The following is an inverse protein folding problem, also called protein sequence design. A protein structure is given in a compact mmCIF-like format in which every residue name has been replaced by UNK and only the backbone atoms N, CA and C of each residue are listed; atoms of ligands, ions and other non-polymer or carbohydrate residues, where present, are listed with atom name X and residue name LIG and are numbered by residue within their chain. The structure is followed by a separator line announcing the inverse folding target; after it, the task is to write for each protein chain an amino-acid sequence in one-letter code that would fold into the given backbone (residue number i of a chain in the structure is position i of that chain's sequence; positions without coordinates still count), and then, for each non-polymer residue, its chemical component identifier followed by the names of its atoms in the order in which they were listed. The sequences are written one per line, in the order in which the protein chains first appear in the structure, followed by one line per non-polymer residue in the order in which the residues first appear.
data_IF_529561223409
#
_entry.id   IF_529561223409
#
_cell.length_a   1.000
_cell.length_b   1.000
_cell.length_c   1.000
_cell.angle_alpha   90.00
_cell.angle_beta   90.00
_cell.angle_gamma   90.00
#
_symmetry.space_group_name_H-M   'P 1'
#
loop_
_entity.id
_entity.type
_entity.pdbx_description
1 polymer ?
#
# COMPACT_ATOMS: atom_id res chain seq x y z
N UNK A 1 54.50 -10.73 34.34
CA UNK A 1 54.95 -9.48 34.36
C UNK A 1 55.00 -8.52 35.71
N UNK A 2 55.37 -8.65 36.51
CA UNK A 2 54.91 -7.77 38.17
C UNK A 2 54.84 -6.27 37.88
N UNK A 3 53.68 -5.93 38.62
CA UNK A 3 53.63 -4.23 39.71
C UNK A 3 54.37 -3.61 38.99
N UNK A 4 53.86 -2.33 39.60
CA UNK A 4 54.31 -1.21 40.01
C UNK A 4 53.35 0.15 40.13
N UNK A 5 52.16 0.97 40.69
CA UNK A 5 52.90 1.76 41.55
C UNK A 5 52.24 3.26 40.96
N UNK A 6 51.39 4.17 41.71
CA UNK A 6 51.97 4.67 43.35
C UNK A 6 51.20 5.55 43.62
N UNK A 7 50.66 5.87 44.70
CA UNK A 7 50.03 6.78 45.12
C UNK A 7 50.98 8.20 45.64
N UNK A 8 50.90 9.13 45.70
CA UNK A 8 50.67 10.38 46.38
C UNK A 8 50.06 11.33 45.61
N UNK A 9 49.90 12.76 46.43
CA UNK A 9 49.51 12.91 47.74
C UNK A 9 48.72 14.22 47.94
N UNK A 10 48.40 14.24 48.50
CA UNK A 10 47.77 15.14 49.61
C UNK A 10 47.91 17.33 48.81
N UNK A 11 46.55 17.78 48.80
CA UNK A 11 46.42 19.47 49.38
C UNK A 11 47.10 19.96 48.90
N UNK A 12 46.55 21.11 48.40
CA UNK A 12 46.14 22.36 49.44
C UNK A 12 45.35 23.46 48.29
N UNK A 13 44.62 24.02 49.22
CA UNK A 13 43.43 25.29 48.88
C UNK A 13 44.50 26.17 47.80
N UNK A 14 43.58 26.84 47.09
CA UNK A 14 43.27 28.06 46.40
C UNK A 14 41.95 28.59 46.54
N UNK A 15 41.06 29.23 47.37
CA UNK A 15 40.08 30.08 46.65
C UNK A 15 40.33 31.01 46.38
N UNK A 16 39.56 31.75 45.44
CA UNK A 16 39.17 33.55 44.74
C UNK A 16 38.26 33.32 43.84
N UNK A 17 37.35 34.31 43.73
CA UNK A 17 35.89 34.25 43.64
C UNK A 17 35.52 35.15 42.28
N UNK A 18 34.15 35.07 42.36
CA UNK A 18 33.22 36.14 41.07
C UNK A 18 33.28 35.90 39.82
N UNK A 19 32.63 35.19 39.49
CA UNK A 19 31.94 34.85 37.99
C UNK A 19 30.46 35.02 37.77
N UNK A 20 29.78 36.13 38.07
CA UNK A 20 28.27 36.94 37.56
C UNK A 20 27.01 35.52 36.77
N UNK A 21 26.21 35.60 38.01
CA UNK A 21 25.25 34.81 37.02
C UNK A 21 24.96 35.56 35.86
N UNK A 22 25.02 35.23 35.02
CA UNK A 22 23.92 36.04 33.49
C UNK A 22 22.72 35.38 33.28
N UNK A 23 21.38 35.52 33.34
CA UNK A 23 20.26 35.14 33.09
C UNK A 23 20.58 34.95 31.44
N UNK A 24 20.57 32.98 31.21
CA UNK A 24 20.09 32.87 29.77
C UNK A 24 18.70 33.52 29.50
N UNK A 25 18.76 34.38 28.71
CA UNK A 25 16.94 34.40 28.03
C UNK A 25 17.01 33.46 27.15
N UNK A 26 15.78 32.56 27.92
CA UNK A 26 14.84 31.64 26.98
C UNK A 26 14.60 31.97 25.44
N UNK A 27 15.18 32.21 24.66
CA UNK A 27 14.80 32.91 23.70
C UNK A 27 14.18 31.70 22.93
N UNK A 28 12.71 31.54 22.54
CA UNK A 28 12.29 30.88 21.46
C UNK A 28 13.04 29.83 20.81
N UNK A 29 12.46 28.89 21.68
CA UNK A 29 12.24 26.90 20.86
C UNK A 29 11.64 27.60 19.38
N UNK A 30 12.72 27.69 18.86
CA UNK A 30 12.15 27.40 17.30
C UNK A 30 11.28 26.32 17.05
N UNK A 31 10.27 26.03 17.46
CA UNK A 31 9.44 24.81 17.30
C UNK A 31 9.57 24.60 15.71
N UNK A 32 10.33 23.81 15.36
CA UNK A 32 10.78 22.77 14.00
C UNK A 32 9.18 22.60 13.57
N UNK A 33 8.80 22.56 12.25
CA UNK A 33 7.47 22.28 11.43
C UNK A 33 7.89 20.75 11.71
N UNK A 34 6.66 20.36 12.69
CA UNK A 34 6.97 18.37 12.58
C UNK A 34 5.69 18.67 11.31
N UNK A 35 6.01 18.54 9.91
CA UNK A 35 5.37 18.05 8.71
C UNK A 35 5.14 16.74 8.93
N UNK A 36 3.99 16.54 9.66
CA UNK A 36 3.46 14.94 9.59
C UNK A 36 2.74 14.63 8.55
N UNK A 37 4.30 13.95 7.85
CA UNK A 37 4.35 13.70 6.18
C UNK A 37 3.60 11.98 6.62
N UNK A 38 1.91 12.57 7.07
CA UNK A 38 0.93 10.95 7.07
C UNK A 38 1.06 10.90 5.60
N UNK A 39 1.74 10.22 5.01
CA UNK A 39 2.06 9.48 3.82
C UNK A 39 0.67 9.05 3.45
N UNK A 40 -0.33 9.61 2.77
CA UNK A 40 -1.66 9.00 2.37
C UNK A 40 -1.19 7.38 2.05
N UNK A 41 -1.62 6.61 3.14
CA UNK A 41 -1.49 5.09 2.25
C UNK A 41 -2.40 4.83 1.98
N UNK A 42 -2.37 4.12 0.52
CA UNK A 42 -3.60 3.94 -0.42
C UNK A 42 -3.22 2.20 0.35
N UNK A 43 -4.81 1.67 1.24
CA UNK A 43 -4.67 0.44 2.30
C UNK A 43 -5.94 -0.46 0.94
N UNK A 44 -4.85 -1.63 1.06
CA UNK A 44 -4.88 -2.87 0.08
C UNK A 44 -5.92 -4.13 0.86
N UNK A 45 -6.60 -4.80 0.17
CA UNK A 45 -7.30 -5.96 0.89
C UNK A 45 -6.11 -7.18 1.44
N UNK A 46 -6.31 -8.07 2.81
CA UNK A 46 -5.23 -8.87 3.02
C UNK A 46 -5.91 -9.92 2.02
N UNK A 47 -4.95 -10.92 2.15
CA UNK A 47 -4.99 -12.39 1.17
C UNK A 47 -5.79 -13.16 1.98
N UNK A 48 -6.51 -13.31 3.14
CA UNK A 48 -8.03 -13.51 3.90
C UNK A 48 -9.40 -13.04 3.18
N UNK A 49 -9.28 -11.88 3.17
CA UNK A 49 -9.99 -10.83 3.06
C UNK A 49 -10.66 -11.08 1.18
N UNK A 50 -10.00 -11.16 0.62
CA UNK A 50 -9.81 -11.78 -0.76
C UNK A 50 -9.79 -13.61 -1.23
N UNK A 51 -9.49 -14.44 -0.36
CA UNK A 51 -10.03 -15.82 -0.07
C UNK A 51 -11.64 -15.54 -0.01
N UNK A 52 -12.07 -15.05 1.18
CA UNK A 52 -12.73 -15.11 1.50
C UNK A 52 -14.29 -14.58 1.04
N UNK A 53 -13.55 -12.91 0.51
CA UNK A 53 -14.71 -12.66 -0.91
C UNK A 53 -14.69 -13.46 -2.11
N UNK A 54 -13.73 -14.35 -2.60
CA UNK A 54 -13.78 -15.71 -3.79
C UNK A 54 -14.71 -16.49 -3.48
N UNK A 55 -14.66 -17.00 -2.17
CA UNK A 55 -15.76 -18.10 -1.72
C UNK A 55 -16.97 -17.85 -1.73
N UNK A 56 -17.01 -16.28 -1.39
CA UNK A 56 -18.46 -15.69 -1.55
C UNK A 56 -19.09 -15.62 -3.07
N UNK A 57 -18.33 -14.91 -3.65
CA UNK A 57 -18.59 -14.87 -5.22
C UNK A 57 -18.86 -16.14 -6.04
N UNK A 58 -18.21 -17.56 -5.28
CA UNK A 58 -18.88 -19.00 -5.70
C UNK A 58 -19.85 -19.35 -5.39
N UNK A 59 -20.31 -18.75 -4.24
CA UNK A 59 -21.58 -19.61 -3.59
C UNK A 59 -22.64 -18.94 -3.98
N UNK A 60 -22.45 -17.50 -4.80
CA UNK A 60 -23.86 -16.53 -5.24
C UNK A 60 -23.48 -17.20 -6.61
N UNK A 61 -22.90 -17.03 -7.83
CA UNK A 61 -22.38 -17.18 -9.05
C UNK A 61 -22.17 -18.76 -9.67
N UNK A 62 -21.70 -19.48 -8.69
CA UNK A 62 -20.96 -21.17 -9.30
C UNK A 62 -19.49 -20.67 -9.91
N UNK A 63 -18.93 -22.16 -9.84
CA UNK A 63 -17.55 -21.82 -10.11
C UNK A 63 -16.95 -22.99 -9.28
N UNK A 64 -15.21 -23.48 -9.84
CA UNK A 64 -14.47 -24.29 -9.68
C UNK A 64 -13.91 -23.65 -8.55
N UNK A 65 -13.91 -24.22 -7.21
CA UNK A 65 -13.25 -23.45 -5.96
C UNK A 65 -11.67 -24.13 -5.51
N UNK A 66 -11.13 -23.01 -5.27
CA UNK A 66 -9.68 -23.56 -5.19
C UNK A 66 -8.90 -22.93 -5.39
N UNK A 67 -7.24 -22.34 -5.31
CA UNK A 67 -6.55 -22.61 -5.80
C UNK A 67 -5.76 -23.08 -6.93
N UNK A 68 -5.55 -22.31 -7.86
CA UNK A 68 -4.39 -22.60 -9.11
C UNK A 68 -3.28 -23.34 -8.77
N UNK A 69 -3.18 -24.66 -9.13
CA UNK A 69 -1.64 -24.58 -9.42
C UNK A 69 -0.50 -24.13 -9.99
N UNK A 70 0.27 -23.65 -9.32
CA UNK A 70 1.47 -23.01 -9.84
C UNK A 70 1.49 -21.38 -9.89
N UNK A 71 -0.06 -21.45 -9.24
CA UNK A 71 -0.15 -19.42 -8.96
C UNK A 71 -0.37 -19.37 -7.65
N UNK A 72 -0.26 -18.33 -7.05
CA UNK A 72 -0.38 -17.92 -5.52
C UNK A 72 -1.17 -16.58 -5.37
N UNK A 73 -1.74 -16.52 -4.57
CA UNK A 73 -2.72 -15.17 -4.33
C UNK A 73 -1.88 -14.15 -3.55
N UNK A 74 -1.22 -14.63 -2.63
CA UNK A 74 0.27 -13.78 -1.97
C UNK A 74 0.99 -13.31 -3.36
N UNK A 75 1.49 -13.99 -4.21
CA UNK A 75 2.25 -13.34 -5.57
C UNK A 75 1.87 -12.10 -5.88
N UNK A 76 0.42 -12.71 -6.35
CA UNK A 76 -0.41 -11.83 -7.10
C UNK A 76 -1.00 -10.38 -6.47
N UNK A 77 -0.63 -9.93 -5.07
CA UNK A 77 -1.11 -9.60 -4.16
C UNK A 77 0.52 -8.33 -3.60
N UNK A 78 1.68 -9.37 -3.37
CA UNK A 78 2.75 -8.71 -3.49
C UNK A 78 3.13 -7.88 -4.94
N UNK A 79 2.54 -8.51 -5.80
CA UNK A 79 3.01 -7.72 -7.12
C UNK A 79 2.35 -6.12 -6.87
N UNK A 80 1.30 -6.11 -6.68
CA UNK A 80 0.37 -4.74 -6.18
C UNK A 80 1.31 -4.21 -4.89
N UNK A 81 1.55 -4.79 -4.03
CA UNK A 81 2.07 -3.98 -3.01
C UNK A 81 3.34 -3.42 -3.52
N UNK A 82 3.95 -4.57 -4.49
CA UNK A 82 5.34 -3.79 -4.80
C UNK A 82 5.59 -3.43 -5.79
N UNK A 83 4.60 -2.40 -6.90
CA UNK A 83 4.28 -1.79 -7.79
C UNK A 83 3.76 -0.07 -6.35
N UNK A 84 2.71 -0.49 -5.75
CA UNK A 84 2.23 0.83 -4.84
C UNK A 84 3.75 1.27 -4.33
N UNK A 85 4.67 0.75 -3.86
CA UNK A 85 5.49 0.72 -2.70
C UNK A 85 6.89 2.12 -3.77
N UNK A 86 7.05 1.21 -4.71
CA UNK A 86 8.34 0.95 -5.75
C UNK A 86 8.23 2.05 -6.92
N UNK A 87 6.80 1.73 -7.62
CA UNK A 87 6.46 2.00 -9.20
C UNK A 87 5.63 3.13 -9.16
N UNK A 88 4.66 3.16 -8.64
CA UNK A 88 3.65 4.28 -8.83
C UNK A 88 4.17 5.74 -8.24
N UNK A 89 4.27 6.50 -8.41
CA UNK A 89 4.47 8.12 -8.25
C UNK A 89 2.92 8.90 -8.05
N UNK A 90 2.82 9.00 -6.73
CA UNK A 90 1.82 9.66 -6.01
C UNK A 90 0.38 9.14 -7.00
N UNK A 91 0.28 7.87 -7.06
CA UNK A 91 -1.11 7.22 -7.25
C UNK A 91 -2.40 7.23 -6.72
N UNK A 92 -3.30 7.79 -7.35
CA UNK A 92 -4.91 7.77 -7.30
C UNK A 92 -4.90 6.41 -7.22
N UNK A 93 -6.23 6.37 -5.78
CA UNK A 93 -6.33 4.94 -5.36
C UNK A 93 -7.40 4.41 -6.82
N UNK A 94 -7.79 5.18 -7.50
CA UNK A 94 -8.44 4.03 -9.06
C UNK A 94 -7.39 3.93 -9.88
N UNK A 95 -5.81 4.41 -9.82
CA UNK A 95 -4.65 3.89 -10.33
C UNK A 95 -4.87 2.51 -9.91
N UNK A 96 -4.48 2.23 -8.76
CA UNK A 96 -3.75 1.31 -7.82
C UNK A 96 -4.91 0.11 -7.96
N UNK A 97 -6.61 0.56 -7.98
CA UNK A 97 -8.02 -0.22 -7.84
C UNK A 97 -7.59 -1.29 -9.59
N UNK A 98 -7.05 -0.24 -10.61
CA UNK A 98 -7.36 -0.85 -12.25
C UNK A 98 -6.30 -1.70 -12.38
N UNK A 99 -4.97 -1.18 -11.69
CA UNK A 99 -3.77 -2.45 -11.63
C UNK A 99 -4.04 -3.40 -10.22
N UNK A 100 -4.74 -3.56 -9.64
CA UNK A 100 -5.14 -4.80 -8.96
C UNK A 100 -5.81 -5.13 -9.94
N UNK A 101 -6.71 -5.10 -10.39
CA UNK A 101 -7.95 -5.90 -11.41
C UNK A 101 -7.23 -6.60 -12.19
N UNK A 102 -6.05 -5.64 -13.27
CA UNK A 102 -5.32 -6.18 -14.03
C UNK A 102 -4.14 -7.07 -13.67
N UNK A 103 -3.31 -6.88 -12.56
CA UNK A 103 -2.72 -8.05 -11.79
C UNK A 103 -3.41 -9.08 -11.49
N UNK A 104 -4.72 -8.94 -10.95
CA UNK A 104 -5.39 -10.40 -10.62
C UNK A 104 -5.66 -10.74 -12.14
N UNK A 105 -5.93 -10.25 -12.97
CA UNK A 105 -6.80 -11.53 -14.33
C UNK A 105 -5.53 -11.78 -14.72
N UNK A 106 -4.30 -11.48 -15.26
CA UNK A 106 -3.04 -11.39 -15.54
C UNK A 106 -2.43 -13.18 -14.98
N UNK A 107 -2.33 -12.90 -13.07
CA UNK A 107 -1.81 -13.47 -12.72
C UNK A 107 -2.80 -14.88 -12.28
N UNK A 108 -4.17 -14.89 -12.52
CA UNK A 108 -5.41 -15.80 -12.38
C UNK A 108 -5.09 -16.75 -11.24
N UNK A 109 -5.42 -16.51 -9.77
CA UNK A 109 -4.53 -17.22 -9.15
C UNK A 109 -5.71 -18.26 -8.57
N UNK A 110 -6.87 -18.53 -8.89
CA UNK A 110 -8.07 -19.44 -8.83
C UNK A 110 -8.16 -20.01 -9.85
N UNK A 111 -8.81 -21.58 -9.47
CA UNK A 111 -9.41 -22.09 -10.59
C UNK A 111 -10.29 -21.58 -11.30
N UNK A 112 -11.02 -21.16 -10.90
CA UNK A 112 -12.34 -20.14 -11.53
C UNK A 112 -12.73 -18.69 -10.64
N UNK A 113 -13.38 -18.01 -11.11
CA UNK A 113 -13.72 -16.72 -10.86
C UNK A 113 -12.87 -15.35 -10.82
N UNK A 114 -11.65 -15.61 -11.25
CA UNK A 114 -10.61 -14.32 -11.37
C UNK A 114 -11.58 -13.23 -11.39
N UNK A 115 -12.14 -13.28 -12.54
CA UNK A 115 -12.34 -12.07 -13.65
C UNK A 115 -13.27 -11.19 -12.60
N UNK A 116 -14.48 -12.10 -11.59
CA UNK A 116 -14.86 -11.58 -11.32
C UNK A 116 -14.32 -11.09 -9.72
N UNK A 117 -13.32 -11.73 -9.33
CA UNK A 117 -12.57 -11.72 -8.06
C UNK A 117 -11.89 -10.15 -8.22
N UNK A 118 -11.31 -10.06 -9.45
CA UNK A 118 -10.48 -9.01 -10.11
C UNK A 118 -11.32 -8.00 -10.02
N UNK A 119 -12.43 -8.05 -10.65
CA UNK A 119 -13.31 -7.02 -10.41
C UNK A 119 -14.00 -6.22 -9.16
N UNK A 120 -14.41 -7.23 -8.11
CA UNK A 120 -14.47 -6.77 -6.76
C UNK A 120 -13.24 -6.94 -5.91
N UNK A 121 -12.05 -7.58 -6.28
CA UNK A 121 -11.19 -6.37 -5.82
C UNK A 121 -10.55 -5.25 -6.12
N UNK A 122 -10.87 -4.76 -6.85
CA UNK A 122 -10.93 -2.88 -7.68
C UNK A 122 -11.94 -2.35 -6.63
N UNK A 123 -13.24 -2.78 -6.68
CA UNK A 123 -14.21 -2.25 -5.75
C UNK A 123 -13.58 -2.07 -4.13
N UNK A 124 -13.25 -3.43 -3.66
CA UNK A 124 -12.56 -3.32 -2.46
C UNK A 124 -11.81 -2.44 -2.12
N UNK A 125 -10.90 -1.92 -3.03
CA UNK A 125 -9.80 -1.08 -2.92
C UNK A 125 -10.39 0.40 -2.63
N UNK A 126 -11.25 0.50 -3.75
CA UNK A 126 -12.31 1.77 -3.73
C UNK A 126 -12.71 1.77 -2.21
N UNK A 127 -13.35 0.89 -2.08
CA UNK A 127 -14.61 1.48 -0.54
C UNK A 127 -13.09 1.67 0.40
N UNK A 128 -12.31 0.90 0.69
CA UNK A 128 -11.53 0.84 1.60
C UNK A 128 -10.68 2.13 1.48
N UNK A 129 -10.49 3.36 0.64
CA UNK A 129 -10.26 3.93 0.45
C UNK A 129 -11.14 5.52 0.57
N UNK A 130 -12.23 5.03 0.73
CA UNK A 130 -13.39 6.23 0.95
C UNK A 130 -13.79 6.87 -0.34
N UNK A 131 -13.48 6.42 -1.33
CA UNK A 131 -13.69 6.19 -3.12
C UNK A 131 -15.14 5.68 -2.95
N UNK A 132 -15.83 6.42 -3.73
CA UNK A 132 -17.60 6.29 -3.95
C UNK A 132 -17.31 4.88 -5.35
N UNK A 133 -18.13 3.87 -5.10
CA UNK A 133 -18.67 3.30 -5.96
C UNK A 133 -20.22 3.27 -6.42
N UNK A 134 -20.29 3.43 -7.80
CA UNK A 134 -21.14 4.08 -8.51
C UNK A 134 -21.34 2.74 -9.31
N UNK A 135 -22.77 2.02 -9.37
CA UNK A 135 -23.03 0.65 -9.69
C UNK A 135 -23.07 0.92 -11.12
N UNK A 136 -23.13 2.13 -11.81
CA UNK A 136 -23.05 2.33 -13.02
C UNK A 136 -21.54 2.25 -13.88
N UNK A 137 -20.80 2.08 -12.90
CA UNK A 137 -19.12 2.52 -13.38
C UNK A 137 -19.00 1.04 -14.23
N UNK A 138 -19.70 0.07 -13.00
CA UNK A 138 -19.42 -1.59 -14.01
C UNK A 138 -20.68 -1.52 -15.27
N UNK A 139 -20.51 -0.61 -16.53
CA UNK A 139 -21.01 -0.70 -17.14
C UNK A 139 -20.30 -2.22 -18.38
N UNK A 140 -21.01 -2.31 -19.29
CA UNK A 140 -20.13 -3.44 -20.60
C UNK A 140 -19.28 -2.89 -20.70
N UNK A 141 -18.46 -1.74 -21.10
CA UNK A 141 -17.61 -1.16 -21.18
C UNK A 141 -16.52 -1.85 -20.65
N UNK A 142 -16.58 -1.73 -19.55
CA UNK A 142 -15.54 -2.39 -18.53
C UNK A 142 -15.42 -4.40 -18.10
N UNK A 143 -16.92 -4.98 -18.52
CA UNK A 143 -16.67 -6.49 -18.88
C UNK A 143 -15.69 -6.38 -19.94
N UNK A 144 -16.00 -5.64 -20.82
CA UNK A 144 -15.34 -6.30 -22.44
C UNK A 144 -13.97 -5.80 -21.86
N UNK A 145 -13.93 -4.38 -21.71
CA UNK A 145 -12.13 -4.49 -20.84
C UNK A 145 -11.45 -5.49 -20.59
N UNK A 146 -12.20 -5.98 -19.49
CA UNK A 146 -11.62 -7.63 -18.67
C UNK A 146 -11.52 -8.27 -19.69
N UNK A 147 -12.38 -8.91 -19.98
CA UNK A 147 -12.17 -10.14 -21.17
C UNK A 147 -11.57 -9.68 -22.61
N UNK A 148 -11.23 -8.61 -22.58
CA UNK A 148 -10.20 -8.56 -23.71
C UNK A 148 -8.89 -8.21 -23.14
N UNK A 149 -8.54 -7.86 -21.87
CA UNK A 149 -7.24 -8.22 -20.92
C UNK A 149 -7.10 -9.44 -21.00
N UNK A 150 -8.35 -10.76 -20.77
CA UNK A 150 -7.91 -11.62 -20.03
C UNK A 150 -7.82 -12.83 -21.45
N UNK A 151 -8.19 -12.15 -22.75
CA UNK A 151 -7.60 -12.75 -23.76
C UNK A 151 -5.80 -12.19 -24.48
N UNK A 152 -5.25 -11.62 -23.99
CA UNK A 152 -4.02 -10.93 -23.89
C UNK A 152 -4.07 -9.86 -24.75
N UNK A 153 -5.48 -9.09 -25.38
CA UNK A 153 -5.42 -8.09 -26.02
C UNK A 153 -5.24 -6.82 -25.82
N UNK A 154 -4.75 -6.28 -24.51
CA UNK A 154 -4.66 -5.11 -23.79
C UNK A 154 -3.63 -5.34 -23.18
N UNK A 155 -2.74 -4.51 -23.16
CA UNK A 155 -1.63 -4.57 -22.25
C UNK A 155 -1.87 -3.45 -20.94
N UNK A 156 -0.99 -3.54 -19.89
CA UNK A 156 -1.43 -2.92 -18.59
C UNK A 156 -1.36 -1.32 -18.80
N UNK A 157 -0.63 -0.94 -19.29
CA UNK A 157 -0.65 0.89 -19.40
C UNK A 157 -2.16 1.34 -20.10
N UNK A 158 -2.49 0.60 -21.07
CA UNK A 158 -3.91 0.83 -21.56
C UNK A 158 -4.86 0.30 -20.87
N UNK A 159 -4.48 -0.79 -19.88
CA UNK A 159 -5.89 -1.39 -19.31
C UNK A 159 -6.02 0.03 -17.81
N UNK A 160 -5.35 0.02 -17.15
CA UNK A 160 -5.05 1.25 -16.17
C UNK A 160 -5.50 2.50 -16.80
N UNK A 161 -5.46 3.09 -17.98
CA UNK A 161 -5.50 4.54 -18.22
C UNK A 161 -7.14 3.86 -18.28
N UNK A 162 -7.69 3.16 -19.43
CA UNK A 162 -9.23 2.94 -19.83
C UNK A 162 -10.07 2.72 -18.54
N UNK A 163 -9.56 2.01 -17.66
CA UNK A 163 -10.40 1.14 -16.33
C UNK A 163 -10.57 3.03 -15.66
N UNK A 164 -9.59 3.63 -15.57
CA UNK A 164 -9.44 5.09 -14.76
C UNK A 164 -10.90 5.98 -15.49
N UNK A 165 -10.72 6.02 -17.09
CA UNK A 165 -11.19 6.62 -17.77
C UNK A 165 -12.94 6.44 -17.34
N UNK A 166 -13.18 4.89 -17.27
CA UNK A 166 -14.60 3.83 -16.82
C UNK A 166 -14.77 4.62 -15.58
N UNK A 167 -14.47 4.72 -14.27
CA UNK A 167 -14.87 4.91 -13.42
C UNK A 167 -14.94 6.78 -13.62
N UNK A 168 -14.67 7.36 -14.13
CA UNK A 168 -14.59 9.24 -13.44
C UNK A 168 -15.99 9.61 -14.70
N UNK A 169 -16.76 8.50 -15.68
CA UNK A 169 -17.96 8.55 -16.44
C UNK A 169 -19.05 8.44 -15.69
N UNK A 170 -18.95 7.90 -14.44
CA UNK A 170 -20.53 7.67 -13.60
C UNK A 170 -20.12 8.07 -12.64
#
# INVERSE_FOLDING_TARGET
MLRAGRVLGLRHHRRRPGGRTHPVDSRSAVESPRLSLEAVSIALPTEQQIADLHEHLLAGHGGLPGSRAGASLGSVLGRVHMNLAYQFEDPSVEQVAAFAVYAFVVGHPFNDANKRTALTVGDLILLMNDERIVATRYGIELADLVIELAAGNVGQDRFVAKYGELLQRS
#
